data_IF_517747975194
#
_entry.id   IF_517747975194
#
_cell.length_a   1.000
_cell.length_b   1.000
_cell.length_c   1.000
_cell.angle_alpha   90.00
_cell.angle_beta   90.00
_cell.angle_gamma   90.00
#
_symmetry.space_group_name_H-M   'P 1'
#
loop_
_entity.id
_entity.type
_entity.pdbx_description
1 polymer ?
#
# COMPACT_ATOMS: atom_id res chain seq x y z
N UNK A 1 12.63 -1.32 -11.41
CA UNK A 1 14.03 -1.78 -10.76
C UNK A 1 13.30 -1.78 -9.36
N UNK A 2 13.09 -2.47 -8.42
CA UNK A 2 12.94 -2.02 -6.39
C UNK A 2 13.68 -1.36 -6.13
N UNK A 3 13.39 -0.37 -5.77
CA UNK A 3 14.41 0.77 -4.86
C UNK A 3 15.06 -0.31 -3.61
N UNK A 4 16.04 0.60 -3.30
CA UNK A 4 17.18 0.10 -2.13
C UNK A 4 15.89 0.14 -0.70
N UNK A 5 15.28 0.83 -0.59
CA UNK A 5 14.34 1.04 0.64
C UNK A 5 13.56 -0.23 0.67
N UNK A 6 13.39 -1.33 -0.63
CA UNK A 6 12.25 -2.13 -0.21
C UNK A 6 10.83 -1.69 -0.67
N UNK A 7 10.52 -1.00 -1.15
CA UNK A 7 9.27 -0.59 -1.07
C UNK A 7 8.65 -0.84 -1.98
N UNK A 8 7.99 -2.20 -1.99
CA UNK A 8 7.42 -3.03 -2.94
C UNK A 8 6.02 -2.51 -4.02
N UNK A 9 5.61 -1.70 -3.26
CA UNK A 9 4.46 -0.17 -4.48
C UNK A 9 4.78 0.89 -3.65
N UNK A 10 4.53 1.84 -4.59
CA UNK A 10 3.99 2.71 -3.91
C UNK A 10 2.60 3.36 -3.48
N UNK A 11 1.54 2.84 -2.63
CA UNK A 11 0.57 3.15 -2.62
C UNK A 11 0.13 5.09 -2.78
N UNK A 12 0.43 5.35 -3.64
CA UNK A 12 -0.29 6.90 -3.22
C UNK A 12 -2.24 6.90 -3.22
N UNK A 13 -2.45 7.43 -1.73
CA UNK A 13 -3.75 7.65 -1.22
C UNK A 13 -3.87 9.23 -1.57
N UNK A 14 -4.02 9.32 -2.67
CA UNK A 14 -4.83 10.39 -2.99
C UNK A 14 -5.43 11.37 -1.92
N UNK A 15 -4.95 12.69 -1.05
CA UNK A 15 -5.17 13.02 0.41
C UNK A 15 -5.54 12.27 1.62
N UNK A 16 -4.49 12.18 2.33
CA UNK A 16 -4.51 11.83 3.47
C UNK A 16 -5.48 11.41 4.77
N UNK A 17 -6.41 10.68 3.79
CA UNK A 17 -6.92 9.76 5.28
C UNK A 17 -6.07 8.82 5.48
N UNK A 18 -6.39 8.82 6.84
CA UNK A 18 -5.96 7.33 7.81
C UNK A 18 -6.55 6.14 7.46
N UNK A 19 -6.14 5.03 6.35
CA UNK A 19 -6.61 3.91 6.51
C UNK A 19 -7.50 3.34 7.88
N UNK A 20 -6.41 3.84 8.47
CA UNK A 20 -6.65 2.84 10.17
C UNK A 20 -8.11 3.68 11.17
N UNK A 21 -8.56 5.44 10.59
CA UNK A 21 -9.09 5.88 11.60
C UNK A 21 -10.60 4.87 11.83
N UNK A 22 -10.97 5.14 13.12
CA UNK A 22 -11.93 4.17 13.35
C UNK A 22 -13.40 4.24 13.42
N UNK A 23 -13.77 5.58 12.83
CA UNK A 23 -14.86 6.12 12.13
C UNK A 23 -15.10 4.98 10.86
N UNK A 24 -14.10 4.97 10.07
CA UNK A 24 -14.23 4.40 8.54
C UNK A 24 -14.81 2.68 8.76
N UNK A 25 -15.85 2.46 8.26
CA UNK A 25 -15.82 0.95 7.90
C UNK A 25 -14.76 0.03 7.28
N UNK A 26 -14.33 -1.25 8.62
CA UNK A 26 -13.86 -2.28 8.31
C UNK A 26 -13.77 -2.38 6.51
N UNK A 27 -12.63 -2.90 5.89
CA UNK A 27 -12.58 -2.96 4.72
C UNK A 27 -12.58 -4.09 4.79
N UNK A 28 -13.97 -4.81 3.84
CA UNK A 28 -13.99 -6.54 3.30
C UNK A 28 -12.83 -7.46 2.79
N UNK A 29 -12.48 -6.54 1.53
CA UNK A 29 -11.87 -6.88 0.50
C UNK A 29 -10.34 -5.81 0.12
N UNK A 30 -9.37 -5.89 -0.22
CA UNK A 30 -8.11 -5.66 -0.85
C UNK A 30 -7.77 -6.06 -2.27
N UNK A 31 -7.91 -5.36 -3.06
CA UNK A 31 -7.20 -5.38 -4.69
C UNK A 31 -6.10 -5.06 -5.35
N UNK A 32 -5.17 -5.83 -5.41
CA UNK A 32 -3.98 -5.29 -6.04
C UNK A 32 -4.33 -5.71 -7.54
N UNK A 33 -4.55 -4.49 -8.26
CA UNK A 33 -4.42 -4.01 -9.83
C UNK A 33 -2.72 -4.21 -10.99
N UNK A 34 -2.83 -4.57 -12.02
CA UNK A 34 -1.61 -4.45 -12.30
C UNK A 34 -1.91 -4.27 -14.03
N UNK A 35 -1.42 -3.77 -14.88
CA UNK A 35 -1.44 -3.91 -16.27
C UNK A 35 -0.18 -4.66 -16.53
N UNK A 36 -0.39 -5.48 -17.28
CA UNK A 36 0.70 -6.34 -18.03
C UNK A 36 0.32 -6.48 -19.27
N UNK A 37 1.28 -6.08 -20.53
CA UNK A 37 1.25 -6.55 -21.85
C UNK A 37 -0.24 -5.99 -22.34
N UNK A 38 -0.67 -4.92 -21.95
CA UNK A 38 -2.35 -4.72 -22.44
C UNK A 38 -3.57 -5.08 -21.64
N UNK A 39 -3.13 -6.40 -20.56
CA UNK A 39 -3.99 -6.97 -20.12
C UNK A 39 -3.98 -6.41 -18.57
N UNK A 40 -5.76 -6.46 -18.20
CA UNK A 40 -5.84 -6.00 -16.38
C UNK A 40 -5.91 -7.32 -15.56
N UNK A 41 -4.88 -7.37 -14.74
CA UNK A 41 -4.70 -8.51 -13.69
C UNK A 41 -5.23 -8.16 -12.45
N UNK A 42 -5.95 -8.63 -12.35
CA UNK A 42 -6.46 -8.21 -10.31
C UNK A 42 -6.55 -9.43 -9.45
N UNK A 43 -5.91 -9.28 -8.37
CA UNK A 43 -5.85 -10.59 -7.20
C UNK A 43 -6.52 -9.37 -6.30
N UNK A 44 -7.51 -10.37 -5.65
CA UNK A 44 -8.30 -10.31 -4.53
C UNK A 44 -7.91 -10.80 -3.44
N UNK A 45 -7.56 -10.09 -1.83
CA UNK A 45 -7.20 -10.12 -0.59
C UNK A 45 -8.60 -10.12 0.22
N UNK A 46 -8.80 -11.21 1.13
CA UNK A 46 -9.93 -11.19 2.10
C UNK A 46 -9.83 -10.07 2.93
N UNK A 47 -10.81 -9.32 3.97
CA UNK A 47 -10.07 -7.97 4.62
C UNK A 47 -9.11 -7.33 4.00
N UNK A 48 -8.57 -6.53 5.01
CA UNK A 48 -7.30 -5.15 4.85
C UNK A 48 -6.19 -5.74 4.95
N UNK A 49 -5.31 -5.16 3.92
CA UNK A 49 -4.09 -5.29 3.80
C UNK A 49 -3.33 -4.38 4.83
N UNK A 50 -2.31 -5.11 5.42
CA UNK A 50 -1.51 -4.07 6.52
C UNK A 50 -0.24 -3.26 5.39
N UNK A 51 -0.78 -2.07 5.88
CA UNK A 51 -0.09 -0.60 5.43
C UNK A 51 0.61 -0.06 6.76
N UNK A 52 1.81 0.32 6.47
CA UNK A 52 2.34 1.57 6.72
C UNK A 52 2.63 2.80 6.40
N UNK A 53 2.41 3.65 7.28
CA UNK A 53 2.75 4.88 6.81
C UNK A 53 4.40 5.48 7.03
N UNK A 54 4.79 6.17 5.48
CA UNK A 54 6.04 6.37 5.61
C UNK A 54 5.81 8.42 5.63
N UNK A 55 7.27 8.12 6.67
CA UNK A 55 7.05 9.81 6.99
C UNK A 55 7.98 10.18 6.04
N UNK A 56 7.75 12.02 5.92
CA UNK A 56 8.48 12.89 5.10
C UNK A 56 10.34 13.16 5.97
N UNK A 57 9.93 12.29 7.33
CA UNK A 57 11.32 12.76 7.62
C UNK A 57 12.09 11.44 7.82
N UNK A 58 11.49 10.30 6.91
CA UNK A 58 12.46 9.03 6.02
C UNK A 58 12.60 9.25 4.51
N UNK A 59 13.80 8.89 4.85
CA UNK A 59 14.28 8.37 2.65
C UNK A 59 13.51 7.68 2.32
N UNK A 60 12.38 8.16 1.12
CA UNK A 60 12.46 8.90 0.29
C UNK A 60 11.32 10.34 1.25
N UNK A 61 12.21 11.58 1.39
CA UNK A 61 11.42 11.97 1.98
C UNK A 61 9.73 12.84 1.63
N UNK A 62 9.01 12.18 1.77
CA UNK A 62 7.25 12.00 1.25
C UNK A 62 7.05 11.24 2.18
N UNK A 63 5.54 12.05 1.85
CA UNK A 63 4.49 11.01 2.46
C UNK A 63 3.78 10.02 1.73
N UNK A 64 3.23 8.43 1.89
CA UNK A 64 3.27 7.95 1.53
C UNK A 64 2.65 6.44 2.37
N UNK A 65 1.47 5.64 2.02
CA UNK A 65 1.05 4.61 2.80
C UNK A 65 2.34 3.41 1.96
N UNK A 66 2.89 2.66 2.57
CA UNK A 66 3.04 1.30 1.70
C UNK A 66 2.83 -0.15 2.21
N UNK A 67 2.79 -1.31 2.03
CA UNK A 67 2.40 -2.05 2.42
C UNK A 67 3.69 -2.41 3.23
N UNK A 68 3.12 -3.29 4.85
CA UNK A 68 3.74 -3.44 5.59
C UNK A 68 4.30 -4.92 5.25
N UNK A 69 5.74 -5.03 5.17
CA UNK A 69 5.79 -6.40 5.33
C UNK A 69 6.07 -7.33 6.15
N UNK A 70 5.65 -7.85 6.12
CA UNK A 70 5.96 -9.18 7.53
C UNK A 70 7.34 -9.48 7.40
N UNK A 71 8.36 -9.17 8.78
CA UNK A 71 9.68 -9.77 8.56
C UNK A 71 9.65 -10.96 8.33
N UNK A 72 10.31 -11.07 7.36
CA UNK A 72 10.78 -12.49 6.90
C UNK A 72 9.94 -13.64 7.15
N UNK A 73 9.37 -14.19 5.77
CA UNK A 73 8.97 -15.30 5.23
C UNK A 73 10.55 -16.03 4.60
#
# INVERSE_FOLDING_TARGET
EPTKDGIGRMVILSHGIDPYDPNLPEPQKSTLRSVLDDHLIEIDFEGRINLKFHSWWDKPYWKYWTIDKPENI
#
